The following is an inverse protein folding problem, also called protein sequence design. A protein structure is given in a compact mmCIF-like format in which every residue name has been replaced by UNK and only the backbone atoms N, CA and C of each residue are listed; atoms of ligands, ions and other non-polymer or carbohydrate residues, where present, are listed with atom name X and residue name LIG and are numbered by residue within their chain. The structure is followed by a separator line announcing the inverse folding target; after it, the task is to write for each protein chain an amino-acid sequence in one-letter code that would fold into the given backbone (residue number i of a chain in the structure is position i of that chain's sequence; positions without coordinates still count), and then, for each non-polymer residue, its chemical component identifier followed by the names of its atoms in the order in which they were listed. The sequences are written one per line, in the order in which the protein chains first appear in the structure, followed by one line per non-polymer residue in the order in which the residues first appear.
data_IF_487150595213
#
_entry.id   IF_487150595213
#
_cell.length_a   1.000
_cell.length_b   1.000
_cell.length_c   1.000
_cell.angle_alpha   90.00
_cell.angle_beta   90.00
_cell.angle_gamma   90.00
#
_symmetry.space_group_name_H-M   'P 1'
#
loop_
_entity.id
_entity.type
_entity.pdbx_description
1 polymer ?
#
# COMPACT_ATOMS: atom_id res chain seq x y z
N UNK A 1 -22.65 -16.36 13.25
CA UNK A 1 -22.40 -17.21 12.37
C UNK A 1 -20.88 -18.06 12.57
N UNK A 2 -20.31 -18.67 11.85
CA UNK A 2 -19.00 -18.85 12.29
C UNK A 2 -17.97 -18.23 10.90
N UNK A 3 -17.02 -18.18 11.61
CA UNK A 3 -16.32 -17.55 10.44
C UNK A 3 -15.47 -18.45 9.47
N UNK A 4 -15.30 -18.14 8.36
CA UNK A 4 -15.02 -19.57 7.03
C UNK A 4 -14.43 -19.03 6.51
N UNK A 5 -13.09 -19.57 5.57
CA UNK A 5 -11.79 -19.25 5.16
C UNK A 5 -12.49 -18.93 3.85
N UNK A 6 -12.07 -17.87 3.04
CA UNK A 6 -12.26 -17.86 2.01
C UNK A 6 -11.11 -17.54 0.96
N UNK A 7 -11.31 -18.12 -0.35
CA UNK A 7 -10.21 -18.53 -1.85
C UNK A 7 -10.36 -17.47 -2.68
N UNK A 8 -11.85 -17.01 -3.02
CA UNK A 8 -11.60 -15.82 -3.78
C UNK A 8 -12.69 -14.68 -3.60
N UNK A 9 -11.89 -13.94 -4.13
CA UNK A 9 -12.09 -12.46 -3.89
C UNK A 9 -11.70 -11.44 -2.06
N UNK A 10 -11.76 -10.25 -2.18
CA UNK A 10 -11.25 -9.95 -0.74
C UNK A 10 -11.77 -10.36 0.48
N UNK A 11 -11.23 -10.47 1.55
CA UNK A 11 -11.08 -10.95 2.94
C UNK A 11 -12.27 -10.09 3.47
N UNK A 12 -13.07 -10.57 4.09
CA UNK A 12 -13.53 -9.55 5.29
C UNK A 12 -13.62 -9.92 6.80
N UNK A 13 -13.00 -9.54 7.58
CA UNK A 13 -12.52 -9.47 9.01
C UNK A 13 -13.51 -10.29 9.94
N UNK A 14 -14.90 -9.79 9.65
CA UNK A 14 -15.87 -10.34 10.34
C UNK A 14 -16.42 -11.91 10.47
N UNK A 15 -16.10 -11.72 8.84
CA UNK A 15 -17.04 -13.47 8.46
C UNK A 15 -15.87 -14.37 7.98
N UNK A 16 -14.90 -13.68 7.57
CA UNK A 16 -13.35 -14.67 6.89
C UNK A 16 -12.17 -15.15 8.38
N UNK A 17 -12.09 -16.05 8.37
CA UNK A 17 -10.57 -16.49 9.10
C UNK A 17 -9.44 -15.72 7.99
N UNK A 18 -8.91 -14.61 9.22
CA UNK A 18 -7.81 -13.87 8.83
C UNK A 18 -6.67 -14.12 9.49
N UNK A 19 -5.14 -14.31 9.28
CA UNK A 19 -4.39 -14.10 10.14
C UNK A 19 -3.71 -12.60 9.85
N UNK A 20 -3.17 -11.66 10.63
CA UNK A 20 -2.54 -10.94 10.57
C UNK A 20 -0.86 -11.24 10.04
N UNK A 21 -1.24 -10.03 8.10
CA UNK A 21 -0.02 -10.07 7.86
C UNK A 21 1.50 -9.80 9.03
N UNK A 22 1.25 -8.70 9.38
CA UNK A 22 1.87 -7.99 10.67
C UNK A 22 2.53 -9.04 12.01
N UNK A 23 2.04 -9.82 12.46
CA UNK A 23 2.58 -11.25 13.20
C UNK A 23 3.21 -11.65 12.34
N UNK A 24 2.95 -12.21 10.94
CA UNK A 24 3.41 -13.12 10.86
C UNK A 24 4.81 -12.41 10.19
N UNK A 25 5.14 -11.17 9.87
CA UNK A 25 6.76 -10.64 9.60
C UNK A 25 7.25 -9.35 10.79
N UNK A 26 6.97 -10.34 12.27
CA UNK A 26 7.82 -9.84 13.22
C UNK A 26 9.23 -8.42 12.99
N UNK A 27 10.02 -8.78 11.99
CA UNK A 27 11.00 -8.08 11.94
C UNK A 27 10.81 -6.91 10.67
N UNK A 28 9.69 -6.70 10.16
CA UNK A 28 9.41 -5.46 9.62
C UNK A 28 9.43 -4.65 10.40
N UNK A 29 8.74 -4.26 11.77
CA UNK A 29 8.48 -2.79 12.40
C UNK A 29 10.82 -2.55 12.39
N UNK A 30 11.13 -3.68 12.79
CA UNK A 30 12.63 -3.09 13.06
C UNK A 30 13.37 -2.53 12.20
N UNK A 31 12.80 -3.01 10.47
CA UNK A 31 13.40 -2.53 9.33
C UNK A 31 13.09 -0.94 9.49
N UNK A 32 11.41 -0.80 9.39
CA UNK A 32 10.95 0.53 8.84
C UNK A 32 11.45 1.12 9.92
N UNK A 33 11.18 0.53 11.78
CA UNK A 33 12.31 1.82 12.30
C UNK A 33 13.86 2.36 12.54
N UNK A 34 14.23 1.38 11.67
CA UNK A 34 15.75 1.66 11.09
C UNK A 34 16.08 2.03 9.42
N UNK A 35 14.73 2.47 9.26
CA UNK A 35 14.73 3.49 7.81
C UNK A 35 15.61 2.38 6.65
N UNK A 36 14.80 1.61 6.52
CA UNK A 36 15.67 0.02 5.31
C UNK A 36 14.40 0.11 4.72
N UNK A 37 15.08 -0.08 3.24
CA UNK A 37 14.29 -1.15 2.45
C UNK A 37 14.07 -2.32 2.63
N UNK A 38 13.24 -3.13 2.35
CA UNK A 38 13.27 -4.38 2.34
C UNK A 38 11.96 -5.30 1.22
N UNK A 39 12.19 -6.18 1.04
CA UNK A 39 11.36 -6.85 -0.44
C UNK A 39 10.83 -8.11 0.42
N UNK A 40 9.51 -8.45 0.05
CA UNK A 40 8.87 -9.43 0.39
C UNK A 40 8.57 -10.73 -0.61
N UNK A 41 9.44 -11.48 -0.79
CA UNK A 41 9.43 -12.57 -1.68
C UNK A 41 8.12 -13.60 -0.90
N UNK A 42 7.08 -13.82 -1.78
CA UNK A 42 6.28 -15.51 -1.71
C UNK A 42 5.92 -15.22 -3.40
N UNK A 43 5.36 -16.52 -3.30
CA UNK A 43 4.70 -17.11 -4.59
C UNK A 43 3.41 -16.16 -5.02
N UNK A 44 2.81 -16.41 -6.19
CA UNK A 44 1.90 -15.62 -7.12
C UNK A 44 0.83 -15.86 -5.74
N UNK A 45 -0.11 -15.12 -5.50
CA UNK A 45 -1.60 -15.04 -5.06
C UNK A 45 -1.59 -15.38 -3.67
N UNK A 46 -0.40 -15.44 -3.06
CA UNK A 46 -0.23 -16.00 -1.22
C UNK A 46 -0.61 -14.44 -0.51
N UNK A 47 -1.62 -13.64 -1.02
CA UNK A 47 -2.19 -12.43 -0.68
C UNK A 47 -0.93 -11.46 -0.24
N UNK A 48 0.25 -10.92 -0.92
CA UNK A 48 1.40 -10.41 -0.53
C UNK A 48 0.85 -8.99 -0.45
N UNK A 49 -0.51 -8.31 -1.85
CA UNK A 49 -1.06 -7.28 -1.59
C UNK A 49 -1.44 -6.84 -0.83
N UNK A 50 -2.42 -7.75 -0.26
CA UNK A 50 -3.44 -7.89 1.29
C UNK A 50 -2.41 -7.72 2.53
N UNK A 51 -1.29 -8.25 2.93
CA UNK A 51 -0.43 -8.28 3.44
C UNK A 51 0.23 -6.68 3.65
N UNK A 52 0.54 -5.94 2.93
CA UNK A 52 1.04 -4.71 2.66
C UNK A 52 0.07 -3.85 3.13
N UNK A 53 -1.49 -3.82 2.17
CA UNK A 53 -2.56 -2.87 3.19
C UNK A 53 -2.62 -3.34 4.20
N UNK A 54 -2.62 -3.89 4.88
CA UNK A 54 -3.09 -4.59 6.43
C UNK A 54 -1.87 -3.69 6.95
N UNK A 55 -0.92 -4.19 6.75
CA UNK A 55 0.52 -3.30 7.36
C UNK A 55 0.60 -1.54 6.97
N UNK A 56 0.07 -1.07 6.50
CA UNK A 56 0.11 -0.05 6.38
C UNK A 56 -1.02 0.29 6.82
N UNK A 57 -2.01 -0.17 6.56
CA UNK A 57 -3.33 0.17 8.00
C UNK A 57 -2.74 0.14 9.53
N UNK A 58 -2.06 -0.41 9.69
CA UNK A 58 -2.05 -0.72 10.98
C UNK A 58 -0.46 0.35 11.74
N UNK A 59 0.25 0.74 10.52
CA UNK A 59 1.23 1.57 10.68
C UNK A 59 0.68 3.04 11.06
N UNK A 60 -0.30 3.31 10.23
CA UNK A 60 -0.65 4.47 10.45
C UNK A 60 -1.73 4.35 11.63
N UNK A 61 -2.89 3.02 11.93
CA UNK A 61 -3.66 3.71 13.19
C UNK A 61 -2.47 3.52 14.53
N UNK A 62 -1.42 3.07 14.23
CA UNK A 62 -0.11 3.45 15.83
C UNK A 62 -0.09 4.58 16.13
N UNK A 63 -0.32 5.63 15.51
CA UNK A 63 -0.49 7.04 15.37
C UNK A 63 1.45 7.35 15.06
N UNK A 64 2.17 6.36 14.89
CA UNK A 64 4.21 6.72 14.96
C UNK A 64 3.79 6.98 13.47
N UNK A 65 3.23 6.26 12.51
CA UNK A 65 3.70 6.42 11.57
C UNK A 65 2.45 6.71 10.26
N UNK A 66 3.05 7.32 9.34
CA UNK A 66 1.73 7.65 8.22
C UNK A 66 2.01 6.43 7.24
N UNK A 67 0.93 5.85 6.54
CA UNK A 67 1.81 4.54 5.80
C UNK A 67 0.56 4.10 4.81
N UNK A 68 1.11 4.19 2.97
CA UNK A 68 0.20 4.34 1.86
C UNK A 68 0.73 3.20 1.46
N UNK A 69 0.75 2.32 1.03
CA UNK A 69 0.15 1.05 0.21
C UNK A 69 0.02 1.97 -1.55
N UNK A 70 1.07 1.86 -2.65
CA UNK A 70 1.08 2.78 -3.73
C UNK A 70 1.63 2.05 -4.94
N UNK A 71 1.14 1.56 -6.11
CA UNK A 71 1.60 0.93 -7.38
C UNK A 71 2.17 2.17 -8.10
N UNK A 72 3.29 1.84 -9.19
CA UNK A 72 3.63 2.24 -10.10
C UNK A 72 3.60 1.55 -11.56
N UNK A 73 2.23 -0.03 -11.38
CA UNK A 73 1.96 -0.11 -12.18
C UNK A 73 0.80 0.28 -13.31
N UNK A 74 0.27 1.72 -12.74
CA UNK A 74 -0.56 1.99 -13.71
C UNK A 74 0.15 3.22 -15.03
N UNK A 75 1.66 3.13 -14.60
CA UNK A 75 2.46 3.68 -15.53
C UNK A 75 3.08 2.79 -16.60
N UNK A 76 2.86 1.26 -16.40
CA UNK A 76 3.31 0.38 -17.52
C UNK A 76 2.68 0.28 -18.75
N UNK A 77 1.90 1.18 -19.00
CA UNK A 77 0.77 1.17 -19.75
C UNK A 77 1.49 2.69 -21.05
N UNK A 78 2.48 3.11 -20.65
CA UNK A 78 3.39 4.18 -21.27
C UNK A 78 4.74 4.08 -21.08
N UNK A 79 5.14 2.98 -21.58
CA UNK A 79 6.86 2.48 -21.63
C UNK A 79 8.12 3.78 -22.22
N UNK A 80 7.26 4.14 -23.29
CA UNK A 80 7.90 5.32 -23.61
C UNK A 80 7.67 6.79 -23.75
N UNK A 81 6.43 7.07 -22.52
CA UNK A 81 6.41 8.16 -22.86
C UNK A 81 6.08 8.54 -20.72
N UNK A 82 6.86 9.02 -20.32
CA UNK A 82 7.22 8.72 -18.87
C UNK A 82 6.51 10.20 -18.21
N UNK A 83 6.46 11.50 -19.18
CA UNK A 83 5.44 12.18 -18.45
C UNK A 83 4.02 12.07 -18.36
N UNK A 84 3.69 10.91 -19.02
CA UNK A 84 2.41 10.52 -19.01
C UNK A 84 2.31 9.35 -17.95
N UNK A 85 3.42 8.74 -17.59
CA UNK A 85 3.29 7.45 -16.79
C UNK A 85 3.78 8.08 -15.34
N UNK A 86 4.18 9.15 -15.04
CA UNK A 86 4.76 10.09 -13.91
C UNK A 86 3.18 10.48 -13.20
N UNK A 87 2.47 11.07 -14.21
CA UNK A 87 0.82 11.51 -14.07
C UNK A 87 0.14 10.77 -14.05
N UNK A 88 0.29 9.35 -14.15
CA UNK A 88 -0.64 8.44 -13.89
C UNK A 88 -0.66 8.02 -12.53
N UNK A 89 0.87 7.83 -11.97
CA UNK A 89 1.13 7.07 -10.98
C UNK A 89 0.94 7.83 -9.94
N UNK A 90 1.51 9.54 -9.91
CA UNK A 90 1.06 10.44 -9.29
C UNK A 90 -0.58 10.46 -9.11
N UNK A 91 -1.61 10.59 -10.12
CA UNK A 91 -2.57 10.53 -9.87
C UNK A 91 -3.54 9.14 -9.01
N UNK A 92 -2.35 7.87 -9.28
CA UNK A 92 -3.43 7.48 -8.45
C UNK A 92 -2.72 7.24 -7.05
N UNK A 93 -1.58 7.36 -6.58
CA UNK A 93 -1.04 7.24 -5.69
C UNK A 93 -1.91 8.66 -4.75
N UNK A 94 -2.52 9.47 -5.25
CA UNK A 94 -3.54 10.56 -4.36
C UNK A 94 -4.37 10.36 -4.53
N UNK A 95 -5.32 9.58 -5.31
CA UNK A 95 -6.42 8.68 -5.07
C UNK A 95 -6.59 7.85 -3.83
N UNK A 96 -5.32 7.27 -3.67
CA UNK A 96 -4.81 5.82 -2.73
C UNK A 96 -5.21 6.53 -1.61
N UNK A 97 -4.25 7.59 -1.17
CA UNK A 97 -3.85 8.46 -0.04
C UNK A 97 -5.37 9.26 0.13
N UNK A 98 -5.77 9.76 -0.58
CA UNK A 98 -7.80 10.18 -0.38
C UNK A 98 -8.68 8.94 0.05
N UNK A 99 -8.47 7.91 -0.73
CA UNK A 99 -9.27 6.70 0.32
C UNK A 99 -8.75 5.99 1.18
N UNK A 100 -7.53 5.96 1.53
CA UNK A 100 -7.05 5.04 2.55
C UNK A 100 -6.30 5.89 4.10
N UNK A 101 -6.10 7.23 3.91
CA UNK A 101 -5.95 8.02 4.97
C UNK A 101 -6.83 8.89 5.11
N UNK A 102 -7.29 9.26 6.90
CA UNK A 102 -7.66 10.10 7.14
C UNK A 102 -7.21 11.76 6.79
N UNK A 103 -8.25 12.44 6.54
CA UNK A 103 -7.88 14.10 5.81
C UNK A 103 -6.88 14.91 6.28
N UNK A 104 -6.41 14.43 7.70
CA UNK A 104 -5.33 15.32 8.27
C UNK A 104 -4.35 14.73 7.63
N UNK A 105 -3.77 13.48 7.14
CA UNK A 105 -2.35 12.91 6.83
C UNK A 105 -2.72 12.81 5.03
N UNK A 106 -3.59 13.56 4.73
CA UNK A 106 -3.48 13.38 3.27
C UNK A 106 -2.24 13.93 3.11
N UNK A 107 -1.58 14.02 1.70
CA UNK A 107 0.15 14.43 1.29
C UNK A 107 -0.50 16.14 0.67
N UNK A 108 0.35 16.70 1.02
CA UNK A 108 0.70 18.16 0.39
C UNK A 108 0.07 18.25 -1.13
N UNK A 109 -0.78 19.01 -1.71
CA UNK A 109 -0.63 19.15 -3.49
C UNK A 109 0.96 18.74 -4.14
N UNK A 110 0.49 17.91 -5.07
CA UNK A 110 1.75 17.53 -6.13
C UNK A 110 2.21 19.20 -6.57
N UNK A 111 3.57 19.25 -6.56
CA UNK A 111 3.89 20.88 -6.81
C UNK A 111 4.07 20.70 -8.60
N UNK A 112 3.78 21.87 -8.87
CA UNK A 112 4.14 22.24 -10.37
C UNK A 112 5.42 22.24 -10.40
N UNK A 113 5.87 21.45 -11.23
CA UNK A 113 7.24 20.87 -11.75
C UNK A 113 7.31 20.24 -13.47
N UNK A 114 8.54 20.70 -13.66
CA UNK A 114 8.70 19.77 -15.32
C UNK A 114 8.48 18.57 -14.97
N UNK A 115 7.92 17.93 -16.43
CA UNK A 115 7.60 16.45 -16.05
C UNK A 115 9.34 15.53 -15.52
N UNK A 116 9.34 14.47 -14.77
CA UNK A 116 9.87 14.10 -14.35
C UNK A 116 10.59 14.64 -12.93
N UNK A 117 10.15 15.46 -12.35
CA UNK A 117 10.61 16.25 -10.96
C UNK A 117 9.31 16.56 -10.43
N UNK A 118 8.14 15.74 -10.75
CA UNK A 118 6.93 16.54 -9.86
C UNK A 118 6.84 15.38 -8.74
#
# INVERSE_FOLDING_TARGET
MKKHFNTAGPCQPDIHYMLSSVERMPQIKSLIDQRNYFVIHAPRQVGKTTAMLTLAQELTASGEYTALMVSVEVGSAFPDQPEIAEKAILGAWAKNARFWLPKELHPPAIPEAEAGQR
#
